data_IF_842486205523
#
_entry.id   IF_842486205523
#
_cell.length_a   1.000
_cell.length_b   1.000
_cell.length_c   1.000
_cell.angle_alpha   90.00
_cell.angle_beta   90.00
_cell.angle_gamma   90.00
#
_symmetry.space_group_name_H-M   'P 1'
#
loop_
_entity.id
_entity.type
_entity.pdbx_description
1 polymer ?
#
# COMPACT_ATOMS: atom_id res chain seq x y z
N UNK A 1 5.31 24.93 -1.12
CA UNK A 1 6.34 23.86 -0.90
C UNK A 1 6.32 23.12 -2.25
N UNK A 2 7.41 22.63 -2.53
CA UNK A 2 7.42 21.84 -4.26
C UNK A 2 8.79 20.85 -3.72
N UNK A 3 7.70 19.29 -4.28
CA UNK A 3 8.52 18.28 -4.02
C UNK A 3 9.03 17.98 -5.52
N UNK A 4 10.27 17.40 -5.76
CA UNK A 4 11.05 17.35 -7.06
C UNK A 4 11.29 15.34 -6.50
N UNK A 5 10.66 14.90 -7.43
CA UNK A 5 11.67 13.61 -7.37
C UNK A 5 12.68 13.10 -8.73
N UNK A 6 13.60 13.10 -8.46
CA UNK A 6 15.16 13.29 -9.29
C UNK A 6 14.97 11.89 -10.35
N UNK A 7 14.53 10.90 -8.70
CA UNK A 7 14.46 9.69 -9.64
C UNK A 7 12.93 8.67 -8.61
N UNK A 8 12.49 8.05 -9.78
CA UNK A 8 11.66 7.19 -9.57
C UNK A 8 11.57 6.04 -8.47
N UNK A 9 10.71 5.93 -7.59
CA UNK A 9 10.80 4.58 -7.09
C UNK A 9 10.99 3.31 -7.52
N UNK A 10 11.31 2.54 -7.11
CA UNK A 10 11.99 1.00 -8.13
C UNK A 10 10.44 0.29 -7.60
N UNK A 11 10.11 -0.39 -8.77
CA UNK A 11 8.71 -0.98 -8.16
C UNK A 11 9.21 -2.45 -7.24
N UNK A 12 10.48 -2.80 -7.38
CA UNK A 12 10.68 -3.41 -6.52
C UNK A 12 10.86 -3.40 -4.81
N UNK A 13 10.57 -1.72 -4.69
CA UNK A 13 10.94 -1.26 -3.06
C UNK A 13 10.10 -0.11 -3.05
N UNK A 14 8.46 -0.49 -2.79
CA UNK A 14 7.33 -0.06 -2.53
C UNK A 14 6.73 0.74 -4.18
N UNK A 15 7.90 1.01 -4.99
CA UNK A 15 6.74 0.83 -6.06
C UNK A 15 6.04 2.24 -6.29
N UNK A 16 4.70 2.54 -6.68
CA UNK A 16 3.61 3.74 -6.61
C UNK A 16 3.17 4.13 -5.54
N UNK A 17 3.25 3.19 -4.28
CA UNK A 17 2.91 3.66 -2.81
C UNK A 17 4.33 4.85 -2.23
N UNK A 18 5.26 4.16 -2.56
CA UNK A 18 6.25 5.39 -1.98
C UNK A 18 6.19 6.54 -3.24
N UNK A 19 5.93 6.49 -4.23
CA UNK A 19 6.01 7.72 -5.09
C UNK A 19 4.76 8.77 -4.62
N UNK A 20 3.56 8.10 -3.95
CA UNK A 20 2.29 8.51 -3.95
C UNK A 20 2.84 8.99 -2.18
N UNK A 21 3.43 8.84 -1.19
CA UNK A 21 4.05 9.09 -0.27
C UNK A 21 5.17 10.29 -0.16
N UNK A 22 6.15 10.30 -1.25
CA UNK A 22 6.58 11.56 -1.60
C UNK A 22 6.45 12.80 -1.72
N UNK A 23 4.93 12.24 -2.84
CA UNK A 23 3.98 13.63 -3.18
C UNK A 23 3.38 13.82 -2.17
N UNK A 24 2.95 13.45 -1.44
CA UNK A 24 2.36 13.48 0.12
C UNK A 24 2.67 14.41 1.40
N UNK A 25 4.06 14.46 0.84
CA UNK A 25 5.09 15.97 1.40
C UNK A 25 4.35 17.07 1.15
N UNK A 26 4.13 17.40 -0.28
CA UNK A 26 3.96 18.73 -0.21
C UNK A 26 2.21 18.76 -0.23
N UNK A 27 1.42 19.89 -0.88
CA UNK A 27 0.05 19.89 -0.33
C UNK A 27 -0.21 20.16 1.15
N UNK A 28 -0.88 20.76 1.53
CA UNK A 28 -1.17 20.88 2.82
C UNK A 28 -3.05 21.68 3.32
N UNK A 29 -3.32 21.82 4.28
CA UNK A 29 -4.88 22.02 4.52
C UNK A 29 -4.63 23.93 4.11
N UNK A 30 -5.60 23.99 3.05
CA UNK A 30 -5.28 25.30 2.31
C UNK A 30 -4.70 25.79 1.24
N UNK A 31 -3.46 25.04 0.94
CA UNK A 31 -2.26 25.50 -0.12
C UNK A 31 -1.85 24.34 -0.99
N UNK A 32 -2.92 24.56 -2.09
CA UNK A 32 -1.68 23.48 -3.16
C UNK A 32 -0.35 23.49 -3.20
N UNK A 33 -0.19 21.89 -3.37
CA UNK A 33 1.37 21.75 -3.35
C UNK A 33 1.78 21.34 -5.13
N UNK A 34 2.99 21.95 -5.20
CA UNK A 34 3.33 21.18 -6.67
C UNK A 34 4.36 19.95 -6.47
N UNK A 35 4.05 19.21 -7.28
CA UNK A 35 5.52 17.77 -7.26
C UNK A 35 5.66 18.08 -8.83
N UNK A 36 6.89 17.69 -9.16
CA UNK A 36 7.90 17.69 -10.24
C UNK A 36 8.76 15.87 -10.05
N UNK A 37 8.48 14.98 -11.47
CA UNK A 37 8.88 14.06 -11.55
C UNK A 37 9.71 13.96 -12.64
N UNK A 38 11.01 13.64 -13.03
CA UNK A 38 11.49 13.18 -13.91
C UNK A 38 11.75 11.86 -14.01
N UNK A 39 11.18 11.07 -15.60
CA UNK A 39 10.71 9.88 -15.48
C UNK A 39 11.64 9.58 -17.11
N UNK A 40 12.12 8.38 -16.93
CA UNK A 40 12.89 7.88 -18.29
C UNK A 40 13.03 5.96 -18.55
N UNK A 41 13.85 5.86 -19.69
CA UNK A 41 13.38 4.68 -20.13
C UNK A 41 13.45 3.47 -18.78
N UNK A 42 14.25 3.46 -17.94
CA UNK A 42 14.50 3.17 -16.62
C UNK A 42 13.49 2.58 -15.56
N UNK A 43 12.46 3.85 -15.31
CA UNK A 43 11.15 3.66 -14.91
C UNK A 43 9.85 2.84 -15.47
N UNK A 44 10.14 2.22 -16.56
CA UNK A 44 9.15 1.49 -17.44
C UNK A 44 8.09 1.27 -16.43
N UNK A 45 8.74 0.47 -15.44
CA UNK A 45 8.16 -0.88 -14.74
C UNK A 45 6.87 -0.03 -14.00
N UNK A 46 6.87 1.27 -13.61
CA UNK A 46 6.33 2.13 -12.64
C UNK A 46 5.11 3.01 -13.92
N UNK A 47 5.35 2.66 -14.83
CA UNK A 47 4.53 3.47 -15.68
C UNK A 47 3.08 3.49 -15.87
N UNK A 48 2.87 1.83 -15.66
CA UNK A 48 1.30 1.96 -16.01
C UNK A 48 1.05 1.94 -14.35
N UNK A 49 0.92 1.77 -13.41
CA UNK A 49 0.39 2.66 -11.90
C UNK A 49 0.46 4.19 -12.15
N UNK A 50 1.99 4.41 -12.68
CA UNK A 50 1.76 6.31 -12.51
C UNK A 50 0.62 6.33 -13.22
N UNK A 51 0.19 5.80 -14.65
CA UNK A 51 -0.76 6.34 -15.65
C UNK A 51 -2.33 6.27 -14.98
N UNK A 52 -2.35 5.18 -14.07
CA UNK A 52 -3.67 4.64 -13.62
C UNK A 52 -3.71 6.61 -12.49
N UNK A 53 -2.99 6.56 -11.31
CA UNK A 53 -3.11 7.15 -10.90
C UNK A 53 -2.88 9.00 -11.50
N UNK A 54 -2.12 9.45 -12.66
CA UNK A 54 -2.66 10.14 -12.76
C UNK A 54 -4.41 10.72 -13.57
N UNK A 55 -4.95 9.25 -13.90
CA UNK A 55 -6.03 9.40 -14.46
C UNK A 55 -7.30 9.77 -13.80
N UNK A 56 -7.04 8.67 -12.36
CA UNK A 56 -7.74 8.92 -11.36
C UNK A 56 -7.97 10.39 -10.55
N UNK A 57 -6.78 10.90 -10.58
CA UNK A 57 -6.35 12.55 -10.10
C UNK A 57 -6.31 13.41 -10.94
N UNK A 58 -7.28 13.17 -12.24
CA UNK A 58 -7.65 14.21 -13.24
C UNK A 58 -6.18 15.06 -14.12
N UNK A 59 -5.39 14.46 -13.66
CA UNK A 59 -4.22 15.01 -14.32
C UNK A 59 -3.74 14.97 -15.82
N UNK A 60 -3.66 15.91 -17.04
CA UNK A 60 -3.02 15.51 -18.23
C UNK A 60 -1.85 14.21 -17.82
N UNK A 61 -2.07 13.72 -18.89
CA UNK A 61 -1.04 12.22 -18.82
C UNK A 61 -0.48 12.85 -19.96
N UNK A 62 0.90 12.89 -20.19
CA UNK A 62 1.75 13.27 -20.91
C UNK A 62 1.79 12.15 -22.26
N UNK A 63 2.27 13.10 -23.13
CA UNK A 63 2.16 12.04 -24.75
C UNK A 63 3.37 10.61 -24.30
N UNK A 64 4.05 10.58 -23.72
CA UNK A 64 5.34 9.65 -23.71
C UNK A 64 5.08 8.41 -22.62
N UNK A 65 3.48 8.45 -22.04
CA UNK A 65 3.33 8.25 -21.09
C UNK A 65 2.00 7.24 -21.84
N UNK A 66 1.75 7.53 -23.04
CA UNK A 66 0.10 7.26 -23.29
C UNK A 66 0.23 5.68 -23.50
N UNK A 67 1.54 4.76 -23.49
CA UNK A 67 1.75 3.65 -23.90
C UNK A 67 1.49 2.57 -23.22
N UNK A 68 1.65 3.25 -21.61
CA UNK A 68 0.97 2.89 -20.63
C UNK A 68 -0.92 3.01 -20.11
N UNK A 69 -1.35 3.49 -20.64
CA UNK A 69 -3.05 3.99 -20.98
C UNK A 69 -3.69 2.43 -21.12
N UNK A 70 -4.22 1.97 -20.22
CA UNK A 70 -5.19 1.00 -19.92
C UNK A 70 -6.52 1.32 -20.82
N UNK A 71 -6.84 0.15 -21.75
CA UNK A 71 -7.67 0.36 -22.37
C UNK A 71 -8.70 0.72 -22.29
N UNK A 72 -9.43 0.92 -20.73
CA UNK A 72 -10.47 0.97 -20.44
C UNK A 72 -10.04 2.63 -19.32
N UNK A 73 -10.11 3.69 -19.85
CA UNK A 73 -9.50 4.41 -18.20
C UNK A 73 -10.25 4.78 -17.20
N UNK A 74 -12.03 4.64 -17.27
CA UNK A 74 -13.07 3.98 -16.64
C UNK A 74 -12.54 3.49 -15.78
N UNK A 75 -12.07 2.18 -16.13
CA UNK A 75 -12.00 1.18 -15.21
C UNK A 75 -10.56 0.99 -14.74
N UNK A 76 -10.18 1.89 -13.47
CA UNK A 76 -8.69 1.46 -13.00
C UNK A 76 -8.77 0.22 -11.66
N UNK A 77 -8.38 -0.70 -12.12
CA UNK A 77 -7.52 -1.62 -11.45
C UNK A 77 -6.30 -1.60 -10.63
N UNK A 78 -6.91 -1.61 -9.88
CA UNK A 78 -5.57 -1.73 -8.15
C UNK A 78 -5.74 -2.89 -7.86
N UNK A 79 -4.23 -3.87 -8.08
CA UNK A 79 -4.53 -4.47 -7.14
C UNK A 79 -3.81 -4.19 -5.88
N UNK A 80 -4.60 -3.18 -4.93
CA UNK A 80 -3.74 -3.50 -3.36
C UNK A 80 -4.24 -4.55 -2.57
N UNK A 81 -2.74 -5.66 -2.81
CA UNK A 81 -2.31 -6.63 -1.97
C UNK A 81 -2.87 -6.19 -0.30
N UNK A 82 -2.66 -5.12 0.23
CA UNK A 82 -2.86 -4.76 1.42
C UNK A 82 -3.89 -5.13 2.23
N UNK A 83 -4.76 -5.54 1.79
CA UNK A 83 -6.41 -5.69 2.18
C UNK A 83 -6.72 -7.42 2.07
N UNK A 84 -5.94 -8.32 2.26
CA UNK A 84 -6.62 -9.43 2.76
C UNK A 84 -5.81 -9.62 4.02
N UNK A 85 -6.99 -9.37 4.83
CA UNK A 85 -7.04 -9.94 5.83
C UNK A 85 -7.42 -11.48 6.40
N UNK A 86 -6.41 -12.15 6.46
CA UNK A 86 -5.83 -13.92 6.75
C UNK A 86 -7.02 -13.77 7.49
N UNK A 87 -8.30 -14.47 6.90
CA UNK A 87 -9.42 -15.15 7.96
C UNK A 87 -8.37 -16.56 8.23
N UNK A 88 -8.19 -16.92 9.27
CA UNK A 88 -7.50 -17.67 10.25
C UNK A 88 -8.53 -18.95 9.83
N UNK A 89 -8.46 -19.93 8.92
CA UNK A 89 -8.58 -20.71 9.24
C UNK A 89 -9.31 -21.70 10.67
N UNK A 90 -10.08 -21.57 11.63
CA UNK A 90 -10.13 -22.13 12.59
C UNK A 90 -10.42 -23.92 12.42
N UNK A 91 -9.01 -24.59 12.50
CA UNK A 91 -9.49 -25.91 12.26
C UNK A 91 -10.31 -26.36 13.58
N UNK A 92 -11.54 -26.59 13.42
CA UNK A 92 -12.03 -27.48 14.14
C UNK A 92 -11.50 -29.13 14.35
N UNK A 93 -11.03 -29.63 15.10
CA UNK A 93 -10.59 -30.71 15.77
C UNK A 93 -11.47 -31.27 17.03
N UNK A 94 -12.62 -31.41 16.79
CA UNK A 94 -13.76 -31.76 18.16
C UNK A 94 -13.29 -33.39 18.41
N UNK A 95 -12.29 -33.91 18.95
CA UNK A 95 -12.10 -35.29 19.48
C UNK A 95 -12.73 -35.64 20.82
N UNK A 96 -13.81 -35.82 20.75
CA UNK A 96 -14.56 -35.98 22.30
C UNK A 96 -14.03 -36.76 23.33
N UNK A 97 -13.44 -36.62 24.86
CA UNK A 97 -13.50 -37.29 25.91
C UNK A 97 -13.16 -36.52 26.91
N UNK A 98 -15.04 -36.60 27.66
CA UNK A 98 -15.24 -36.75 29.42
C UNK A 98 -13.86 -35.94 30.78
N UNK A 99 -14.82 -34.92 31.02
CA UNK A 99 -14.37 -35.47 32.39
C UNK A 99 -14.06 -33.86 33.58
N UNK A 100 -14.81 -33.41 34.19
CA UNK A 100 -15.12 -32.48 35.44
C UNK A 100 -14.86 -32.72 36.63
N UNK A 101 -14.28 -32.09 37.48
CA UNK A 101 -13.37 -31.32 37.93
C UNK A 101 -12.46 -31.81 38.85
N UNK A 102 -11.61 -30.49 39.31
CA UNK A 102 -11.41 -30.13 40.42
C UNK A 102 -9.73 -29.64 41.01
N UNK A 103 -9.78 -28.58 41.80
CA UNK A 103 -8.31 -28.46 42.50
C UNK A 103 -7.96 -26.93 42.62
N UNK A 104 -7.90 -26.09 43.31
CA UNK A 104 -7.45 -25.04 43.71
C UNK A 104 -6.15 -25.34 43.90
N UNK A 105 -5.54 -24.07 43.10
CA UNK A 105 -4.01 -23.91 43.28
C UNK A 105 -3.44 -22.81 43.32
N UNK A 106 -3.28 -21.78 44.77
CA UNK A 106 -2.84 -20.37 44.44
C UNK A 106 -0.82 -20.43 44.11
N UNK A 107 -0.42 -19.38 43.96
CA UNK A 107 1.02 -18.69 43.32
C UNK A 107 1.39 -17.67 42.46
N UNK A 108 1.21 -16.69 42.95
CA UNK A 108 2.10 -15.32 42.97
C UNK A 108 3.28 -15.35 42.04
N UNK A 109 3.15 -14.10 41.72
CA UNK A 109 4.50 -12.91 40.87
C UNK A 109 4.90 -13.79 39.88
N UNK A 110 5.46 -12.78 39.44
CA UNK A 110 6.56 -12.15 38.43
C UNK A 110 6.23 -11.42 37.19
N UNK A 111 5.79 -10.30 37.47
CA UNK A 111 6.26 -9.73 36.15
C UNK A 111 7.08 -9.17 35.95
N UNK A 112 7.72 -9.52 34.18
CA UNK A 112 8.86 -9.38 33.64
C UNK A 112 9.24 -7.76 33.30
N UNK A 113 9.14 -6.97 33.36
CA UNK A 113 9.38 -5.66 33.08
C UNK A 113 9.71 -4.60 33.69
N UNK A 114 10.85 -4.93 34.25
CA UNK A 114 11.65 -3.74 35.22
C UNK A 114 12.57 -3.44 34.33
#
# INVERSE_FOLDING_TARGET
MHVINYDMPNVMYGGIHEYIHRIGRTARIGNPGIATAFFTERDEGIGEDLVKILLETEQEVPEFLERFKPEDPTVLDFHDDSDVEAEAEADEEDTAEGGVPTGAGAGTGDDPWG
#
